data_IF_143400582557
#
_entry.id   IF_143400582557
#
_cell.length_a   1.000
_cell.length_b   1.000
_cell.length_c   1.000
_cell.angle_alpha   90.00
_cell.angle_beta   90.00
_cell.angle_gamma   90.00
#
_symmetry.space_group_name_H-M   'P 1'
#
loop_
_entity.id
_entity.type
_entity.pdbx_description
1 polymer ?
#
# COMPACT_ATOMS: atom_id res chain seq x y z
N UNK A 1 -7.54 7.95 -67.83
CA UNK A 1 -8.66 7.17 -66.87
C UNK A 1 -8.03 6.89 -65.68
N UNK A 2 -8.48 7.50 -64.41
CA UNK A 2 -8.06 7.57 -63.16
C UNK A 2 -7.53 6.55 -62.50
N UNK A 3 -5.52 7.09 -61.80
CA UNK A 3 -5.21 6.51 -60.77
C UNK A 3 -5.88 6.77 -59.67
N UNK A 4 -6.46 5.70 -58.82
CA UNK A 4 -7.21 5.51 -57.82
C UNK A 4 -6.01 5.50 -56.82
N UNK A 5 -5.94 6.87 -56.20
CA UNK A 5 -4.87 6.88 -54.58
C UNK A 5 -6.14 6.20 -53.99
N UNK A 6 -5.74 4.96 -53.12
CA UNK A 6 -5.92 4.59 -51.73
C UNK A 6 -5.48 5.92 -50.99
N UNK A 7 -5.74 6.61 -50.19
CA UNK A 7 -5.83 7.35 -49.08
C UNK A 7 -6.58 6.29 -47.86
N UNK A 8 -5.58 5.68 -47.64
CA UNK A 8 -5.33 5.37 -45.86
C UNK A 8 -5.19 6.54 -45.25
N UNK A 9 -6.34 7.10 -45.09
CA UNK A 9 -6.15 8.40 -44.03
C UNK A 9 -6.14 7.87 -42.89
N UNK A 10 -5.05 7.91 -42.42
CA UNK A 10 -4.24 7.85 -40.71
C UNK A 10 -5.25 8.63 -40.05
N UNK A 11 -6.18 7.94 -39.23
CA UNK A 11 -7.11 8.55 -38.35
C UNK A 11 -6.36 8.98 -37.04
N UNK A 12 -6.22 9.94 -37.05
CA UNK A 12 -5.60 10.02 -35.35
C UNK A 12 -6.17 9.39 -34.27
N UNK A 13 -4.59 8.56 -33.95
CA UNK A 13 -5.25 7.48 -32.38
C UNK A 13 -6.33 7.83 -31.88
N UNK A 14 -7.24 8.14 -31.89
CA UNK A 14 -8.27 8.36 -30.37
C UNK A 14 -8.10 8.10 -29.42
N UNK A 15 -7.55 8.93 -28.26
CA UNK A 15 -7.58 8.04 -26.79
C UNK A 15 -8.90 7.30 -26.41
N UNK A 16 -8.53 6.42 -25.72
CA UNK A 16 -9.15 5.68 -25.29
C UNK A 16 -10.04 6.53 -23.80
N UNK A 17 -10.62 6.27 -23.65
CA UNK A 17 -12.20 7.12 -22.89
C UNK A 17 -12.62 5.37 -21.77
N UNK A 18 -13.08 5.95 -20.83
CA UNK A 18 -13.41 5.33 -19.64
C UNK A 18 -15.26 4.60 -19.86
N UNK A 19 -15.74 4.02 -19.93
CA UNK A 19 -16.79 3.12 -20.33
C UNK A 19 -17.91 3.68 -19.58
N UNK A 20 -17.29 4.10 -18.06
CA UNK A 20 -18.62 4.48 -17.12
C UNK A 20 -17.64 5.70 -16.61
N UNK A 21 -18.68 6.60 -16.07
CA UNK A 21 -18.03 7.80 -14.88
C UNK A 21 -17.84 6.78 -13.41
N UNK A 22 -18.16 5.85 -13.21
CA UNK A 22 -18.05 5.14 -11.84
C UNK A 22 -17.05 4.43 -12.06
N UNK A 23 -16.60 3.65 -13.29
CA UNK A 23 -15.24 3.12 -12.97
C UNK A 23 -14.05 4.35 -12.94
N UNK A 24 -13.93 4.98 -13.81
CA UNK A 24 -13.32 6.50 -13.42
C UNK A 24 -13.35 6.67 -12.04
N UNK A 25 -14.24 7.00 -11.09
CA UNK A 25 -14.37 7.55 -9.83
C UNK A 25 -13.76 6.66 -8.73
N UNK A 26 -14.21 5.08 -9.07
CA UNK A 26 -13.45 3.72 -8.50
C UNK A 26 -12.38 3.77 -8.48
N UNK A 27 -11.34 3.97 -10.04
CA UNK A 27 -10.02 4.11 -10.37
C UNK A 27 -9.32 5.09 -9.77
N UNK A 28 -9.80 5.88 -9.45
CA UNK A 28 -9.66 7.66 -8.42
C UNK A 28 -9.76 7.59 -7.08
N UNK A 29 -10.64 6.49 -6.39
CA UNK A 29 -10.72 6.13 -5.15
C UNK A 29 -9.58 5.20 -4.83
N UNK A 30 -9.73 4.00 -5.40
CA UNK A 30 -8.75 2.66 -5.19
C UNK A 30 -7.07 3.08 -5.58
N UNK A 31 -6.79 4.62 -6.15
CA UNK A 31 -5.78 5.13 -6.08
C UNK A 31 -5.32 5.99 -4.45
N UNK A 32 -6.53 6.20 -4.26
CA UNK A 32 -6.37 7.55 -3.08
C UNK A 32 -6.28 6.52 -1.67
N UNK A 33 -7.01 5.28 -2.00
CA UNK A 33 -6.86 4.37 -0.84
C UNK A 33 -5.95 3.17 -1.00
N UNK A 34 -4.45 3.07 -0.41
CA UNK A 34 -3.65 2.53 -0.78
C UNK A 34 -3.34 1.82 0.66
N UNK A 35 -2.50 1.16 0.77
CA UNK A 35 -1.77 -0.11 1.90
C UNK A 35 -1.69 0.99 3.53
N UNK A 36 -0.84 2.67 3.03
CA UNK A 36 -0.40 3.32 3.99
C UNK A 36 -1.66 3.53 4.77
N UNK A 37 -2.96 3.77 4.04
CA UNK A 37 -4.32 4.12 5.33
C UNK A 37 -4.39 3.18 6.45
N UNK A 38 -3.87 1.81 5.65
CA UNK A 38 -4.09 1.10 6.73
C UNK A 38 -3.41 0.90 8.12
N UNK A 39 -2.00 0.81 7.43
CA UNK A 39 -1.71 0.53 9.15
C UNK A 39 -0.44 1.95 9.70
N UNK A 40 0.21 2.53 8.35
CA UNK A 40 1.14 3.74 8.13
C UNK A 40 0.43 5.04 8.66
N UNK A 41 -1.08 5.44 8.84
CA UNK A 41 -1.85 6.61 9.76
C UNK A 41 -1.85 5.95 10.49
N UNK A 42 -2.75 4.68 10.88
CA UNK A 42 -2.65 4.20 12.38
C UNK A 42 -1.65 4.48 13.20
N UNK A 43 -0.27 4.40 12.70
CA UNK A 43 1.13 4.05 13.39
C UNK A 43 1.12 5.74 13.61
N UNK A 44 0.78 6.31 12.67
CA UNK A 44 1.72 7.86 13.06
C UNK A 44 0.44 8.49 13.75
N UNK A 45 -0.26 8.37 13.43
CA UNK A 45 -1.93 9.22 14.26
C UNK A 45 -1.19 8.23 16.09
N UNK A 46 -0.40 7.68 16.63
CA UNK A 46 -0.57 6.84 16.99
C UNK A 46 0.52 7.43 17.96
N UNK A 47 1.92 7.39 17.28
CA UNK A 47 3.07 8.18 17.83
C UNK A 47 3.15 9.48 18.18
N UNK A 48 2.18 10.47 17.30
CA UNK A 48 1.97 11.64 17.14
C UNK A 48 0.91 12.49 18.26
N UNK A 49 0.63 11.70 19.59
CA UNK A 49 -0.28 12.18 20.58
C UNK A 49 -2.10 11.70 19.70
N UNK A 50 -1.80 10.67 19.53
CA UNK A 50 -3.00 9.89 19.10
C UNK A 50 -4.08 10.91 18.68
N UNK A 51 -5.37 11.12 19.13
CA UNK A 51 -6.47 12.10 18.58
C UNK A 51 -6.11 13.11 18.43
N UNK A 52 -5.45 14.05 18.50
CA UNK A 52 -4.93 15.19 18.33
C UNK A 52 -4.29 15.28 17.42
N UNK A 53 -3.64 14.20 16.77
CA UNK A 53 -2.97 14.00 15.34
C UNK A 53 -3.54 14.52 14.35
N UNK A 54 -5.09 14.50 14.24
CA UNK A 54 -6.47 14.48 13.37
C UNK A 54 -6.30 16.16 13.01
N UNK A 55 -6.44 16.77 14.00
CA UNK A 55 -6.26 18.31 13.71
C UNK A 55 -5.49 18.90 12.70
N UNK A 56 -4.52 18.74 13.03
CA UNK A 56 -3.25 19.51 11.69
C UNK A 56 -3.77 18.31 10.66
N UNK A 57 -3.66 16.93 10.60
CA UNK A 57 -4.28 16.43 9.42
C UNK A 57 -5.51 17.21 8.86
N UNK A 58 -6.65 17.38 9.17
CA UNK A 58 -7.67 17.60 8.97
C UNK A 58 -7.57 19.11 8.30
N UNK A 59 -6.68 20.29 8.87
CA UNK A 59 -6.65 21.55 8.46
C UNK A 59 -5.67 21.17 6.96
N UNK A 60 -4.45 20.33 6.96
CA UNK A 60 -3.85 20.29 6.04
C UNK A 60 -4.55 19.86 4.84
N UNK A 61 -5.12 18.44 4.82
CA UNK A 61 -6.49 17.94 3.97
C UNK A 61 -7.48 19.01 2.98
N UNK A 62 -7.48 20.19 3.94
CA UNK A 62 -8.62 21.51 3.39
C UNK A 62 -7.79 22.27 2.54
N UNK A 63 -6.56 22.47 3.16
CA UNK A 63 -5.65 23.83 2.76
C UNK A 63 -5.16 23.49 1.68
N UNK A 64 -3.99 21.59 1.68
CA UNK A 64 -3.35 21.26 0.24
C UNK A 64 -3.57 19.90 -0.21
N UNK A 65 -3.98 18.81 0.45
CA UNK A 65 -4.41 18.05 0.12
C UNK A 65 -5.56 18.39 -1.11
N UNK A 66 -6.80 18.56 -1.19
CA UNK A 66 -8.09 18.95 -1.86
C UNK A 66 -7.33 19.74 -3.43
N UNK A 67 -6.85 21.08 -2.75
CA UNK A 67 -6.63 21.96 -3.69
C UNK A 67 -5.36 20.82 -4.97
N UNK A 68 -4.87 20.50 -4.42
CA UNK A 68 -3.17 19.80 -4.80
C UNK A 68 -4.25 18.90 -5.69
N UNK A 69 -4.88 17.45 -5.57
CA UNK A 69 -5.61 16.72 -5.85
C UNK A 69 -6.46 17.26 -6.94
N UNK A 70 -7.31 18.05 -6.72
CA UNK A 70 -8.03 19.04 -7.74
C UNK A 70 -7.25 20.00 -9.16
N UNK A 71 -6.34 20.48 -8.35
CA UNK A 71 -5.44 21.08 -9.51
C UNK A 71 -5.02 20.11 -10.48
N UNK A 72 -4.43 19.05 -10.23
CA UNK A 72 -4.06 17.87 -11.10
C UNK A 72 -5.14 16.60 -11.69
N UNK A 73 -5.96 16.67 -11.44
CA UNK A 73 -7.24 16.19 -11.95
C UNK A 73 -7.34 17.17 -12.94
N UNK A 74 -7.98 18.24 -13.00
CA UNK A 74 -8.41 19.56 -13.99
C UNK A 74 -7.37 19.38 -14.78
N UNK A 75 -6.00 19.55 -14.45
CA UNK A 75 -4.73 19.59 -15.49
C UNK A 75 -4.67 18.77 -16.44
N UNK A 76 -5.17 17.40 -15.91
CA UNK A 76 -4.87 16.36 -16.54
C UNK A 76 -5.90 15.85 -17.33
N UNK A 77 -7.35 16.65 -17.14
CA UNK A 77 -8.62 16.32 -18.14
C UNK A 77 -8.48 17.76 -18.72
N UNK A 78 -7.84 18.76 -18.86
CA UNK A 78 -7.71 19.93 -19.85
C UNK A 78 -6.57 20.00 -20.65
N UNK A 79 -5.70 18.91 -20.33
CA UNK A 79 -4.45 18.89 -20.98
C UNK A 79 -4.78 17.66 -22.26
N UNK A 80 -5.27 16.76 -21.53
CA UNK A 80 -5.88 15.22 -22.19
C UNK A 80 -4.59 14.92 -22.89
N UNK A 81 -3.44 14.77 -21.81
CA UNK A 81 -2.33 14.06 -21.64
C UNK A 81 -1.12 13.46 -20.82
N UNK A 82 -0.24 13.00 -21.18
CA UNK A 82 0.22 12.01 -19.80
C UNK A 82 1.45 13.36 -19.48
N UNK A 83 1.95 13.45 -18.34
CA UNK A 83 2.20 13.95 -16.98
C UNK A 83 3.55 14.41 -17.75
N UNK A 84 4.65 13.97 -18.58
CA UNK A 84 6.16 15.16 -18.94
C UNK A 84 5.09 15.77 -20.39
N UNK A 85 4.27 15.42 -21.32
CA UNK A 85 3.67 16.39 -22.30
C UNK A 85 2.70 17.37 -22.08
N UNK A 86 2.08 17.31 -20.45
CA UNK A 86 1.40 18.10 -19.72
C UNK A 86 2.39 19.41 -19.56
N UNK A 87 3.31 18.88 -18.54
CA UNK A 87 4.34 20.24 -18.09
C UNK A 87 4.70 20.45 -19.19
N UNK A 88 5.25 20.15 -20.88
CA UNK A 88 5.82 20.55 -21.92
C UNK A 88 4.91 21.52 -22.70
N UNK A 89 3.59 21.70 -22.28
CA UNK A 89 2.64 22.21 -22.96
C UNK A 89 2.65 23.53 -21.94
N UNK A 90 2.56 23.35 -20.74
CA UNK A 90 2.01 24.48 -20.33
C UNK A 90 3.40 25.20 -19.91
N UNK A 91 4.53 24.72 -18.93
CA UNK A 91 5.38 25.72 -19.04
C UNK A 91 6.53 24.79 -19.33
N UNK A 92 7.34 25.01 -20.17
CA UNK A 92 8.78 23.78 -20.52
C UNK A 92 9.78 23.75 -20.10
N UNK A 93 10.04 24.99 -18.98
CA UNK A 93 10.84 25.44 -17.80
C UNK A 93 10.83 24.23 -16.61
N UNK A 94 9.25 23.88 -16.80
CA UNK A 94 8.94 22.41 -15.12
C UNK A 94 8.92 21.14 -16.17
N UNK A 95 9.53 21.10 -17.38
CA UNK A 95 9.23 19.65 -17.75
C UNK A 95 10.09 18.77 -17.11
N UNK A 96 10.85 19.18 -16.49
CA UNK A 96 11.77 18.41 -15.10
C UNK A 96 11.11 17.68 -13.76
N UNK A 97 9.49 17.89 -13.64
CA UNK A 97 8.55 18.10 -12.63
C UNK A 97 8.21 16.43 -13.58
N UNK A 98 7.81 16.63 -14.39
CA UNK A 98 7.33 15.56 -15.11
C UNK A 98 8.26 13.74 -15.39
N UNK A 99 9.44 14.29 -15.43
CA UNK A 99 10.41 12.99 -15.58
C UNK A 99 10.49 12.78 -14.24
N UNK A 100 10.74 13.81 -13.03
CA UNK A 100 10.63 13.59 -11.80
C UNK A 100 10.10 12.48 -10.85
N UNK A 101 8.41 12.78 -11.31
CA UNK A 101 7.35 11.83 -11.24
C UNK A 101 7.00 10.85 -11.60
N UNK A 102 8.18 10.43 -13.00
CA UNK A 102 8.01 8.88 -13.12
C UNK A 102 8.61 7.99 -12.67
N UNK A 103 9.75 8.87 -12.15
CA UNK A 103 10.96 8.08 -11.35
C UNK A 103 10.22 7.92 -10.18
N UNK A 104 9.93 8.80 -9.53
CA UNK A 104 9.28 8.11 -8.17
C UNK A 104 8.19 7.46 -8.46
N UNK A 105 7.49 7.53 -9.22
CA UNK A 105 6.59 6.24 -9.49
C UNK A 105 7.41 4.88 -10.00
N UNK A 106 7.96 4.44 -10.39
CA UNK A 106 9.09 3.85 -11.26
C UNK A 106 9.90 3.07 -10.00
N UNK A 107 10.19 3.91 -8.64
CA UNK A 107 11.20 3.33 -7.38
C UNK A 107 9.68 2.86 -6.43
N UNK A 108 8.57 3.31 -7.02
CA UNK A 108 7.56 3.17 -6.04
C UNK A 108 6.93 1.54 -6.47
N UNK A 109 7.19 1.57 -7.57
CA UNK A 109 6.31 0.32 -8.48
C UNK A 109 7.10 -0.85 -7.50
N UNK A 110 8.62 -1.11 -7.77
CA UNK A 110 9.39 -2.13 -7.60
C UNK A 110 9.92 -2.35 -6.13
N UNK A 111 9.12 -1.54 -5.04
CA UNK A 111 8.97 -1.49 -3.46
C UNK A 111 7.75 -2.05 -3.22
N UNK A 112 6.53 -1.89 -4.46
CA UNK A 112 5.16 -2.28 -3.67
C UNK A 112 4.93 -3.84 -4.09
N UNK A 113 5.48 -3.89 -5.92
CA UNK A 113 5.62 -5.31 -5.88
C UNK A 113 5.99 -6.19 -5.06
N UNK A 114 6.58 -5.81 -4.18
CA UNK A 114 7.58 -7.20 -2.98
C UNK A 114 6.53 -6.69 -2.20
N UNK A 115 5.81 -5.83 -1.23
CA UNK A 115 4.77 -6.33 -0.73
C UNK A 115 3.73 -7.22 -0.96
N UNK A 116 2.93 -6.93 -2.71
CA UNK A 116 2.17 -7.57 -3.20
C UNK A 116 2.48 -9.51 -3.37
N UNK A 117 3.69 -9.65 -3.80
CA UNK A 117 4.44 -11.48 -3.36
C UNK A 117 4.45 -11.63 -2.24
N UNK A 118 4.64 -10.86 -0.95
CA UNK A 118 4.73 -11.04 0.82
C UNK A 118 3.51 -11.65 0.92
N UNK A 119 2.06 -10.79 0.52
CA UNK A 119 0.80 -10.86 1.16
C UNK A 119 0.49 -12.44 0.12
N UNK A 120 0.71 -12.82 -1.08
CA UNK A 120 0.62 -13.74 -2.13
C UNK A 120 0.91 -15.14 -0.98
N UNK A 121 2.01 -15.11 -0.32
CA UNK A 121 3.12 -16.07 0.10
C UNK A 121 2.14 -16.35 1.62
N UNK A 122 1.59 -14.86 2.43
CA UNK A 122 1.00 -14.98 3.44
C UNK A 122 -0.75 -15.79 3.00
N UNK A 123 -1.02 -15.46 1.81
CA UNK A 123 -2.73 -15.89 1.46
C UNK A 123 -2.37 -17.06 1.27
N UNK A 124 -1.44 -18.00 0.39
CA UNK A 124 -0.88 -19.27 0.12
C UNK A 124 -0.60 -20.50 1.51
N UNK A 125 -0.34 -19.36 2.78
CA UNK A 125 0.29 -20.15 3.54
C UNK A 125 -0.81 -20.43 4.79
N UNK A 126 -2.02 -19.03 4.02
CA UNK A 126 -3.33 -19.33 5.54
C UNK A 126 -4.28 -20.55 5.13
N UNK A 127 -4.15 -21.27 3.51
CA UNK A 127 -4.58 -22.50 3.33
C UNK A 127 -4.50 -23.92 4.51
N UNK A 128 -3.31 -23.33 5.33
CA UNK A 128 -3.08 -24.77 5.98
C UNK A 128 -4.37 -24.89 7.45
N UNK A 129 -4.19 -26.19 7.79
CA UNK A 129 -5.21 -25.94 8.70
C UNK A 129 -4.69 -25.81 10.20
N UNK A 130 -3.41 -25.60 10.27
CA UNK A 130 -2.98 -25.15 11.63
C UNK A 130 -2.36 -23.62 10.75
N UNK A 131 -2.43 -22.79 11.32
CA UNK A 131 -1.56 -21.34 10.45
C UNK A 131 -0.36 -21.34 11.24
N UNK A 132 0.96 -21.20 10.41
CA UNK A 132 2.13 -21.31 10.74
C UNK A 132 2.70 -20.59 11.19
N UNK A 133 2.16 -19.45 11.49
CA UNK A 133 2.50 -18.58 12.57
C UNK A 133 2.00 -19.01 14.00
N UNK A 134 0.83 -19.27 14.15
CA UNK A 134 0.64 -19.61 15.62
C UNK A 134 1.32 -20.77 16.38
N UNK A 135 2.26 -22.00 15.89
CA UNK A 135 2.81 -22.79 16.52
C UNK A 135 4.33 -22.44 16.69
N UNK A 136 5.51 -22.65 17.62
CA UNK A 136 6.97 -22.58 17.69
C UNK A 136 7.15 -24.02 16.59
N UNK A 137 6.56 -25.05 17.18
CA UNK A 137 6.85 -26.27 16.13
C UNK A 137 7.04 -26.11 14.89
N UNK A 138 7.92 -25.27 14.51
CA UNK A 138 8.60 -25.17 12.57
C UNK A 138 10.24 -25.41 12.98
N UNK A 139 10.75 -25.70 11.50
CA UNK A 139 11.75 -25.94 11.08
C UNK A 139 12.50 -24.80 11.24
N UNK A 140 11.93 -23.38 11.05
CA UNK A 140 12.14 -22.16 11.21
C UNK A 140 12.79 -21.48 12.58
N UNK A 141 11.63 -22.33 13.48
CA UNK A 141 12.01 -21.64 14.83
C UNK A 141 13.37 -21.96 15.53
N UNK A 142 13.70 -20.64 16.30
CA UNK A 142 14.50 -21.39 17.41
C UNK A 142 13.62 -21.67 18.83
N UNK A 143 15.21 -21.92 19.92
CA UNK A 143 14.91 -22.61 21.06
C UNK A 143 13.87 -21.22 22.19
N UNK A 144 14.36 -20.03 21.50
CA UNK A 144 14.15 -18.92 22.39
C UNK A 144 12.51 -18.81 22.06
N UNK A 145 11.83 -19.40 20.91
CA UNK A 145 10.35 -18.74 20.41
C UNK A 145 9.39 -19.09 21.66
N UNK A 146 8.70 -18.39 21.57
CA UNK A 146 7.12 -18.33 22.74
C UNK A 146 5.64 -17.98 21.97
N UNK A 147 4.62 -18.83 22.29
CA UNK A 147 3.84 -18.71 22.08
C UNK A 147 2.98 -17.95 22.38
N UNK A 148 1.39 -17.29 22.05
CA UNK A 148 0.90 -16.00 23.02
C UNK A 148 -0.75 -16.98 23.13
N UNK A 149 -0.42 -17.11 24.76
CA UNK A 149 -1.50 -17.77 25.57
C UNK A 149 -1.28 -19.02 26.20
N UNK A 150 -0.27 -19.40 26.14
CA UNK A 150 0.26 -20.31 26.85
C UNK A 150 0.80 -20.08 28.21
N UNK A 151 -0.06 -20.56 29.19
CA UNK A 151 0.61 -20.57 30.39
C UNK A 151 2.14 -21.24 30.87
N UNK A 152 2.96 -20.41 30.52
CA UNK A 152 4.17 -20.66 30.90
C UNK A 152 4.59 -19.79 32.13
N UNK A 153 4.27 -20.81 33.31
CA UNK A 153 5.08 -21.05 34.60
C UNK A 153 6.57 -21.63 34.15
N UNK A 154 7.11 -21.62 33.16
CA UNK A 154 8.37 -22.11 33.18
C UNK A 154 9.32 -20.73 33.40
N UNK A 155 10.41 -21.04 34.40
CA UNK A 155 11.18 -20.09 34.94
C UNK A 155 11.79 -19.47 33.73
N UNK A 156 11.51 -17.95 34.12
CA UNK A 156 11.94 -16.91 33.12
C UNK A 156 13.41 -16.51 33.80
N UNK A 157 14.84 -17.36 33.34
CA UNK A 157 16.09 -16.56 32.66
C UNK A 157 15.32 -15.77 31.66
N UNK A 158 15.14 -14.78 32.22
CA UNK A 158 14.90 -13.38 31.61
C UNK A 158 16.28 -12.69 30.75
N UNK A 159 17.16 -13.92 30.09
CA UNK A 159 18.32 -13.16 29.36
C UNK A 159 17.57 -12.22 27.95
N UNK A 160 16.67 -11.51 27.99
CA UNK A 160 16.27 -10.55 26.94
C UNK A 160 16.46 -11.08 25.67
N UNK A 161 16.20 -11.85 24.99
CA UNK A 161 16.09 -12.31 23.80
C UNK A 161 15.14 -13.55 23.15
N UNK A 162 13.82 -13.90 23.97
CA UNK A 162 13.06 -14.48 23.14
C UNK A 162 11.99 -13.77 22.16
N UNK A 163 11.46 -14.49 20.97
CA UNK A 163 10.86 -13.70 19.88
C UNK A 163 9.36 -14.82 19.99
N UNK A 164 8.54 -14.06 19.62
CA UNK A 164 7.09 -14.51 19.09
C UNK A 164 7.34 -14.88 18.26
N UNK A 165 6.45 -16.40 18.23
CA UNK A 165 6.23 -17.71 16.51
C UNK A 165 6.03 -16.50 15.55
N UNK A 166 5.27 -15.42 15.58
CA UNK A 166 4.48 -14.78 14.35
C UNK A 166 5.62 -13.73 14.03
N UNK A 167 7.06 -13.31 14.64
CA UNK A 167 7.74 -12.48 14.36
C UNK A 167 9.03 -13.85 14.02
N UNK A 168 9.05 -14.65 14.16
CA UNK A 168 10.45 -15.30 14.18
C UNK A 168 9.81 -16.38 12.67
N UNK A 169 8.38 -16.66 12.23
CA UNK A 169 7.92 -16.16 11.01
C UNK A 169 8.10 -15.33 10.05
N UNK A 170 7.73 -14.14 9.98
CA UNK A 170 8.15 -13.23 9.30
C UNK A 170 9.69 -12.76 8.88
N UNK A 171 10.65 -12.84 10.22
CA UNK A 171 12.32 -12.71 9.96
C UNK A 171 12.89 -13.63 9.23
N UNK A 172 12.39 -15.18 9.39
CA UNK A 172 13.22 -16.09 9.32
C UNK A 172 12.65 -17.12 8.12
N UNK A 173 11.20 -17.48 8.39
CA UNK A 173 11.12 -17.90 7.18
C UNK A 173 10.65 -17.04 6.16
N UNK A 174 10.16 -16.08 5.89
CA UNK A 174 9.47 -15.18 4.77
C UNK A 174 10.42 -14.28 4.43
N UNK A 175 11.07 -13.69 5.00
CA UNK A 175 12.17 -12.71 4.90
C UNK A 175 13.59 -13.31 5.00
N UNK A 176 13.76 -14.39 5.78
CA UNK A 176 15.17 -15.02 6.03
C UNK A 176 16.39 -13.85 5.90
N UNK A 177 16.08 -13.58 7.00
CA UNK A 177 16.63 -11.57 7.26
C UNK A 177 18.53 -12.33 7.19
N UNK A 178 19.38 -11.32 6.39
CA UNK A 178 20.57 -11.92 6.88
C UNK A 178 21.24 -10.80 7.96
N UNK A 179 22.58 -11.18 8.32
CA UNK A 179 22.96 -10.73 9.22
C UNK A 179 23.00 -8.99 9.03
N UNK A 180 23.43 -8.57 8.10
CA UNK A 180 23.91 -7.06 7.42
C UNK A 180 23.81 -7.16 5.94
N UNK A 181 23.24 -5.51 5.56
CA UNK A 181 23.01 -5.52 4.34
C UNK A 181 23.98 -5.65 3.59
N UNK A 182 25.23 -5.87 3.84
CA UNK A 182 26.74 -6.13 2.92
C UNK A 182 26.52 -7.56 2.18
N UNK A 183 26.14 -8.35 3.37
CA UNK A 183 25.34 -9.94 3.03
C UNK A 183 24.14 -10.13 2.21
N UNK A 184 23.86 -10.10 0.78
CA UNK A 184 22.44 -10.34 0.31
C UNK A 184 22.74 -12.00 0.40
N UNK A 185 21.72 -12.70 1.13
CA UNK A 185 21.86 -14.31 1.24
C UNK A 185 21.65 -14.56 -0.15
N UNK A 186 20.42 -15.57 0.05
CA UNK A 186 20.28 -16.98 -1.25
C UNK A 186 18.99 -16.59 -1.74
N UNK A 187 18.41 -16.69 -2.57
CA UNK A 187 17.36 -15.97 -3.07
C UNK A 187 16.29 -16.87 -2.94
N UNK A 188 15.32 -16.73 -2.20
CA UNK A 188 13.71 -17.20 -1.77
C UNK A 188 13.31 -17.48 -2.82
N UNK A 189 13.24 -18.67 -3.75
CA UNK A 189 12.30 -19.57 -4.66
C UNK A 189 10.68 -19.19 -4.18
N UNK A 190 10.36 -19.64 -3.12
CA UNK A 190 9.18 -19.09 -2.28
C UNK A 190 8.57 -17.88 -2.70
N UNK A 191 9.24 -16.76 -2.90
CA UNK A 191 8.91 -15.64 -3.05
C UNK A 191 9.28 -15.13 -4.29
N UNK A 192 10.17 -15.36 -4.87
CA UNK A 192 10.35 -15.19 -6.48
C UNK A 192 9.54 -15.97 -7.09
N UNK A 193 8.85 -17.04 -6.98
CA UNK A 193 7.62 -17.17 -7.62
C UNK A 193 6.18 -16.61 -7.55
N UNK A 194 5.80 -16.17 -5.95
CA UNK A 194 5.25 -15.13 -6.01
C UNK A 194 5.21 -13.94 -6.54
N UNK A 195 6.62 -13.26 -6.45
CA UNK A 195 7.15 -12.34 -7.00
C UNK A 195 6.35 -12.12 -8.64
N UNK A 196 6.74 -13.15 -9.72
CA UNK A 196 6.31 -13.65 -10.61
C UNK A 196 4.98 -13.48 -10.99
N UNK A 197 3.98 -14.22 -9.93
CA UNK A 197 2.69 -14.26 -9.70
C UNK A 197 2.51 -13.33 -9.88
N UNK A 198 2.48 -12.11 -8.53
CA UNK A 198 2.37 -10.60 -8.42
C UNK A 198 2.64 -9.87 -10.06
N UNK A 199 3.65 -10.21 -11.09
CA UNK A 199 3.67 -9.50 -12.23
C UNK A 199 2.74 -10.08 -13.12
N UNK A 200 2.62 -10.86 -12.93
CA UNK A 200 1.60 -11.75 -14.18
C UNK A 200 0.05 -11.45 -14.15
N UNK A 201 -0.43 -11.24 -12.64
CA UNK A 201 -1.70 -10.41 -12.30
C UNK A 201 -1.34 -9.24 -12.75
N UNK A 202 -0.89 -8.28 -12.37
CA UNK A 202 -0.56 -6.91 -12.71
C UNK A 202 -0.31 -6.98 -14.27
N UNK A 203 0.51 -7.46 -14.75
CA UNK A 203 0.23 -7.45 -16.31
C UNK A 203 -1.14 -7.70 -17.03
N UNK A 204 -1.88 -8.77 -16.48
CA UNK A 204 -3.09 -9.15 -16.67
C UNK A 204 -4.18 -7.71 -16.78
N UNK A 205 -4.33 -7.16 -15.58
CA UNK A 205 -4.93 -6.37 -15.15
C UNK A 205 -4.50 -4.82 -16.01
N UNK A 206 -3.85 -4.84 -16.54
CA UNK A 206 -3.19 -3.53 -17.35
C UNK A 206 -3.04 -3.51 -18.99
N UNK A 207 -3.14 -5.18 -19.60
CA UNK A 207 -2.94 -5.06 -20.75
C UNK A 207 -3.92 -4.29 -21.70
N UNK A 208 -5.09 -4.55 -21.81
CA UNK A 208 -6.16 -3.70 -22.75
C UNK A 208 -6.15 -2.54 -21.98
N UNK A 209 -5.35 -1.90 -21.11
CA UNK A 209 -5.28 -0.28 -20.45
C UNK A 209 -6.69 0.14 -19.81
N UNK A 210 -7.26 1.11 -19.91
CA UNK A 210 -8.50 2.11 -19.33
C UNK A 210 -9.92 0.49 -19.11
N UNK A 211 -10.05 -0.08 -20.15
CA UNK A 211 -11.00 -1.10 -20.61
C UNK A 211 -11.02 -2.27 -19.60
N UNK A 212 -9.71 -2.79 -19.63
CA UNK A 212 -9.24 -3.99 -18.45
C UNK A 212 -9.54 -3.51 -17.01
N UNK A 213 -8.70 -2.73 -16.85
CA UNK A 213 -8.20 -1.24 -15.17
C UNK A 213 -9.44 -1.17 -14.84
N UNK A 214 -10.50 -0.84 -15.51
CA UNK A 214 -11.79 -0.25 -15.19
C UNK A 214 -12.39 -1.35 -14.76
N UNK A 215 -12.86 -2.51 -15.14
CA UNK A 215 -13.44 -3.69 -14.72
C UNK A 215 -12.99 -4.42 -13.51
N UNK A 216 -11.33 -4.40 -13.56
CA UNK A 216 -10.93 -4.39 -12.11
C UNK A 216 -11.46 -4.11 -11.27
N UNK A 217 -11.31 -2.77 -11.41
CA UNK A 217 -11.35 -1.79 -10.31
C UNK A 217 -12.90 -1.66 -9.42
N UNK A 218 -13.84 -2.16 -10.01
CA UNK A 218 -15.29 -2.69 -9.31
C UNK A 218 -14.37 -3.98 -8.14
N UNK A 219 -13.24 -4.58 -8.68
CA UNK A 219 -13.65 -5.74 -7.57
C UNK A 219 -12.67 -5.15 -6.53
N UNK A 220 -11.04 -4.54 -7.08
CA UNK A 220 -9.90 -4.44 -5.94
C UNK A 220 -10.67 -3.40 -5.27
N UNK A 221 -11.04 -2.28 -5.60
CA UNK A 221 -12.00 -0.74 -5.10
C UNK A 221 -12.70 -1.19 -4.11
N UNK A 222 -13.39 -2.23 -4.32
CA UNK A 222 -14.74 -2.74 -3.68
C UNK A 222 -14.49 -3.43 -1.89
N UNK A 223 -13.59 -4.21 -2.55
CA UNK A 223 -13.50 -5.53 -1.71
C UNK A 223 -12.89 -5.11 -0.38
N UNK A 224 -11.56 -3.69 -0.36
CA UNK A 224 -11.18 -4.12 0.96
C UNK A 224 -12.08 -2.97 2.03
N UNK A 225 -13.19 -2.35 1.38
CA UNK A 225 -13.80 -1.78 2.22
C UNK A 225 -15.08 -2.77 3.11
N UNK A 226 -15.50 -3.55 2.20
CA UNK A 226 -16.27 -4.62 2.63
C UNK A 226 -15.05 -5.43 3.54
N UNK A 227 -13.93 -5.89 3.51
CA UNK A 227 -13.27 -6.75 4.20
C UNK A 227 -12.60 -5.84 5.98
N UNK A 228 -12.31 -4.46 5.40
CA UNK A 228 -12.19 -3.32 6.59
C UNK A 228 -13.64 -3.41 7.64
N UNK A 229 -14.86 -3.69 6.73
CA UNK A 229 -16.26 -3.41 7.82
C UNK A 229 -15.92 -4.56 8.49
N UNK A 230 -15.84 -5.81 8.02
CA UNK A 230 -15.73 -7.32 8.64
C UNK A 230 -14.83 -7.45 9.79
N UNK A 231 -13.80 -6.41 9.49
CA UNK A 231 -12.72 -6.65 10.55
C UNK A 231 -12.75 -5.69 11.74
N UNK A 232 -13.68 -4.79 11.48
CA UNK A 232 -13.93 -3.85 12.20
C UNK A 232 -14.69 -4.06 13.18
N UNK A 233 -16.15 -4.98 13.11
CA UNK A 233 -17.19 -5.75 13.40
C UNK A 233 -16.86 -6.76 14.22
N UNK A 234 -15.77 -7.58 13.64
CA UNK A 234 -14.90 -8.77 14.56
C UNK A 234 -13.65 -7.61 15.63
N UNK A 235 -13.23 -6.63 14.93
CA UNK A 235 -12.41 -5.96 16.19
C UNK A 235 -13.36 -5.61 17.46
N UNK A 236 -14.28 -5.02 17.30
CA UNK A 236 -15.20 -4.22 18.49
C UNK A 236 -15.97 -5.51 18.98
N UNK A 237 -16.13 -6.84 18.87
CA UNK A 237 -17.15 -7.95 19.14
C UNK A 237 -16.00 -8.36 20.54
N UNK A 238 -14.32 -8.06 19.78
CA UNK A 238 -13.81 -8.95 21.12
C UNK A 238 -13.12 -8.43 22.64
N UNK A 239 -12.86 -9.20 23.53
CA UNK A 239 -12.58 -8.21 24.85
C UNK A 239 -11.40 -7.56 25.06
N UNK A 240 -11.40 -6.01 25.56
CA UNK A 240 -10.51 -5.42 25.51
C UNK A 240 -10.70 -4.39 24.46
N UNK A 241 -11.65 -4.59 23.30
CA UNK A 241 -11.67 -3.41 22.27
C UNK A 241 -11.52 -2.07 22.28
N UNK A 242 -12.87 -1.65 23.72
CA UNK A 242 -12.62 -0.50 24.27
C UNK A 242 -11.02 0.16 24.76
N UNK A 243 -10.60 -0.48 25.67
CA UNK A 243 -9.49 0.01 25.94
C UNK A 243 -8.40 0.80 24.59
N UNK A 244 -8.47 -0.49 23.91
CA UNK A 244 -7.36 -0.26 22.41
C UNK A 244 -7.86 1.50 21.90
N UNK A 245 -9.59 1.46 21.52
CA UNK A 245 -9.87 2.69 20.97
C UNK A 245 -9.53 3.86 21.77
N UNK A 246 -9.96 3.56 22.92
CA UNK A 246 -9.31 5.23 23.86
C UNK A 246 -7.84 4.99 23.96
N UNK A 247 -7.34 4.02 23.90
CA UNK A 247 -5.68 4.59 23.98
C UNK A 247 -5.36 5.14 22.54
N UNK A 248 -5.69 4.67 21.58
CA UNK A 248 -5.69 5.28 20.37
C UNK A 248 -6.04 6.67 20.11
N UNK A 249 -7.17 7.44 20.68
CA UNK A 249 -7.70 8.49 20.54
C UNK A 249 -7.36 9.00 21.61
N UNK A 250 -6.54 8.77 22.80
CA UNK A 250 -6.51 9.94 23.64
C UNK A 250 -5.55 11.16 23.23
N UNK A 251 -6.17 12.60 23.79
CA UNK A 251 -5.38 13.21 23.35
C UNK A 251 -3.88 14.27 24.48
N UNK A 252 -2.79 13.71 23.84
CA UNK A 252 -2.02 14.32 24.43
C UNK A 252 -1.31 15.61 23.57
N UNK A 253 -2.04 16.70 23.97
CA UNK A 253 -2.01 17.78 23.60
C UNK A 253 -0.31 18.39 24.04
N UNK A 254 0.26 17.85 24.61
CA UNK A 254 1.85 18.23 24.91
C UNK A 254 2.55 18.05 23.30
N UNK A 255 2.01 16.98 22.60
CA UNK A 255 2.60 16.64 21.15
C UNK A 255 2.30 17.63 20.02
N UNK A 256 1.44 18.60 20.20
CA UNK A 256 1.03 19.33 19.25
C UNK A 256 2.32 20.45 19.03
N UNK A 257 2.81 20.85 20.04
CA UNK A 257 3.95 21.91 20.50
C UNK A 257 5.22 21.47 19.72
N UNK A 258 5.02 19.92 19.67
CA UNK A 258 6.67 19.36 18.73
C UNK A 258 6.48 19.69 17.11
N UNK A 259 7.75 20.22 16.67
CA UNK A 259 7.85 20.50 15.11
C UNK A 259 7.83 19.17 14.52
N UNK A 260 8.18 18.24 15.18
CA UNK A 260 8.44 16.75 14.11
C UNK A 260 6.59 16.54 13.99
N UNK A 261 5.66 16.31 14.67
CA UNK A 261 4.91 16.38 14.13
C UNK A 261 4.25 16.84 12.95
N UNK A 262 4.25 18.18 12.39
CA UNK A 262 4.34 19.58 11.96
C UNK A 262 4.99 19.21 10.40
N UNK A 263 6.21 18.50 10.79
CA UNK A 263 7.10 18.22 9.34
C UNK A 263 6.67 16.70 9.06
N UNK A 264 6.34 15.94 9.72
CA UNK A 264 5.70 14.28 9.50
C UNK A 264 4.36 14.79 8.36
N UNK A 265 3.64 15.68 8.21
CA UNK A 265 2.32 16.05 7.62
C UNK A 265 3.12 16.37 5.69
N UNK A 266 4.22 16.99 5.45
CA UNK A 266 4.56 16.76 4.38
C UNK A 266 5.48 15.09 3.72
N UNK A 267 5.13 14.52 4.70
CA UNK A 267 5.98 12.97 3.99
C UNK A 267 4.34 12.21 4.16
N UNK A 268 2.96 12.75 4.82
CA UNK A 268 1.98 11.25 4.06
C UNK A 268 1.23 11.77 2.46
#
# INVERSE_FOLDING_TARGET
>A
MGVGQNQSKDKPVERETWDSKMEYLLAVAGHLVGLGNVWRFPYLCYKNGGGVFLIPYVVFLFTCGIPIFFMETTLGQFTSQGGITCWRKLCPLFQGIGYGSQVVILYSGIYYIIILAWSFLYLFSSFNSKLPWATCQNYWNTESCFEHGTNHTAGMHLDGGGSSSVVEFWERRILGLSVGIDRIGNVRWDLALCLLLAWIVCYFCVWQGVKSTGKVVYFTATFPYLMLVVLLVRGLTLPGAKEGVIFYLYPDVSKLADPEVCHLFFYL
#
